data_IF_775293083839
#
_entry.id   IF_775293083839
#
_cell.length_a   1.000
_cell.length_b   1.000
_cell.length_c   1.000
_cell.angle_alpha   90.00
_cell.angle_beta   90.00
_cell.angle_gamma   90.00
#
_symmetry.space_group_name_H-M   'P 1'
#
loop_
_entity.id
_entity.type
_entity.pdbx_description
1 polymer ?
#
# COMPACT_ATOMS: atom_id res chain seq x y z
N UNK A 1 26.52 21.26 -14.03
CA UNK A 1 26.05 21.18 -12.47
C UNK A 1 24.86 21.89 -12.39
N UNK A 2 23.78 20.80 -11.99
CA UNK A 2 22.42 20.96 -12.30
C UNK A 2 22.14 20.79 -10.62
N UNK A 3 21.93 21.82 -9.74
CA UNK A 3 21.50 21.61 -8.21
C UNK A 3 20.81 20.19 -7.82
N UNK A 4 21.23 19.32 -7.38
CA UNK A 4 20.83 18.36 -6.27
C UNK A 4 19.87 19.32 -5.15
N UNK A 5 18.44 19.70 -5.49
CA UNK A 5 17.46 20.48 -4.48
C UNK A 5 17.39 19.33 -3.37
N UNK A 6 18.24 20.03 -2.36
CA UNK A 6 18.02 19.84 -0.65
C UNK A 6 17.03 18.43 -0.83
N UNK A 7 17.53 17.11 -0.78
CA UNK A 7 16.84 16.12 -1.13
C UNK A 7 15.88 15.70 0.47
N UNK A 8 14.84 16.55 0.33
CA UNK A 8 13.62 15.71 0.99
C UNK A 8 14.01 14.54 0.89
N UNK A 9 13.69 13.76 2.91
CA UNK A 9 13.53 12.11 3.07
C UNK A 9 12.21 11.50 2.11
N UNK A 10 12.12 10.95 1.03
CA UNK A 10 11.11 10.51 0.78
C UNK A 10 10.06 9.67 1.80
N UNK A 11 8.56 10.39 1.15
CA UNK A 11 7.86 9.92 1.99
C UNK A 11 7.66 8.10 1.87
N UNK A 12 7.03 7.22 2.83
CA UNK A 12 6.94 6.18 2.83
C UNK A 12 5.19 5.80 2.91
N UNK A 13 5.11 5.53 1.39
CA UNK A 13 3.44 4.68 1.31
C UNK A 13 3.62 3.72 1.64
N UNK A 14 2.52 2.65 2.56
CA UNK A 14 2.40 1.73 2.55
C UNK A 14 0.77 1.50 2.02
N UNK A 15 0.27 0.40 1.01
CA UNK A 15 -1.01 0.40 0.52
C UNK A 15 -1.24 -1.15 1.52
N UNK A 16 -1.95 -1.32 2.13
CA UNK A 16 -2.57 -2.53 2.03
C UNK A 16 -4.08 -3.16 1.82
N UNK A 17 -4.24 -3.51 0.44
CA UNK A 17 -5.60 -3.93 0.31
C UNK A 17 -6.09 -5.74 0.32
N UNK A 18 -5.23 -6.61 0.90
CA UNK A 18 -6.01 -8.10 2.02
C UNK A 18 -5.09 -7.87 3.14
N UNK A 19 -5.83 -8.75 3.78
CA UNK A 19 -5.63 -9.29 5.31
C UNK A 19 -4.45 -9.63 5.74
N UNK A 20 -3.77 -10.83 4.74
CA UNK A 20 -2.11 -11.15 4.28
C UNK A 20 -1.41 -10.11 4.10
N UNK A 21 -2.03 -8.92 3.37
CA UNK A 21 -0.38 -8.27 3.36
C UNK A 21 0.11 -7.15 4.71
N UNK A 22 -1.01 -7.64 5.73
CA UNK A 22 -0.08 -7.46 7.60
C UNK A 22 0.87 -8.06 7.59
N UNK A 23 1.64 -9.39 7.03
CA UNK A 23 2.29 -9.92 7.37
C UNK A 23 3.45 -9.50 6.65
N UNK A 24 3.18 -9.12 5.76
CA UNK A 24 4.37 -8.56 5.10
C UNK A 24 5.11 -6.89 5.41
N UNK A 25 3.44 -6.44 5.32
CA UNK A 25 3.77 -4.88 5.47
C UNK A 25 4.29 -4.36 7.08
N UNK A 26 3.76 -5.02 8.21
CA UNK A 26 3.74 -4.33 9.31
C UNK A 26 5.22 -4.64 10.02
N UNK A 27 5.96 -5.43 9.90
CA UNK A 27 7.27 -5.68 10.05
C UNK A 27 8.20 -4.58 9.38
N UNK A 28 7.71 -3.96 8.34
CA UNK A 28 8.54 -2.73 7.22
C UNK A 28 8.38 -1.59 8.10
N UNK A 29 6.79 -1.25 7.82
CA UNK A 29 6.40 0.25 8.70
C UNK A 29 7.21 -0.10 10.46
N UNK A 30 7.07 -1.11 10.38
CA UNK A 30 8.04 -1.06 12.16
C UNK A 30 9.69 -0.90 11.72
N UNK A 31 10.11 -1.35 10.78
CA UNK A 31 11.62 -1.35 10.59
C UNK A 31 11.59 0.59 10.13
N UNK A 32 10.60 0.90 9.13
CA UNK A 32 10.94 2.29 8.72
C UNK A 32 10.62 3.21 10.23
N UNK A 33 9.85 2.75 11.38
CA UNK A 33 9.47 3.56 12.27
C UNK A 33 11.04 3.82 13.30
N UNK A 34 11.58 2.50 13.24
CA UNK A 34 12.69 1.96 14.12
C UNK A 34 13.84 3.02 13.32
N UNK A 35 13.88 3.51 12.20
CA UNK A 35 14.98 4.29 11.36
C UNK A 35 14.41 5.88 11.17
N UNK A 36 13.27 6.09 12.14
CA UNK A 36 13.30 7.85 12.00
C UNK A 36 12.16 7.92 10.84
N UNK A 37 11.66 6.73 10.13
CA UNK A 37 10.58 7.66 9.67
C UNK A 37 8.92 7.39 9.71
N UNK A 38 8.10 8.29 9.62
CA UNK A 38 6.86 7.51 9.35
C UNK A 38 6.20 7.03 8.30
N UNK A 39 5.42 6.03 8.83
CA UNK A 39 4.82 5.65 7.26
C UNK A 39 3.59 6.19 6.96
N UNK A 40 3.13 6.41 5.87
CA UNK A 40 2.18 6.75 5.96
C UNK A 40 1.10 5.55 5.13
N UNK A 41 0.14 5.40 5.92
CA UNK A 41 -0.96 3.81 5.76
C UNK A 41 -2.06 4.16 5.28
N UNK A 42 -2.59 3.57 3.63
CA UNK A 42 -3.40 3.76 3.30
C UNK A 42 -3.90 1.83 3.30
N UNK A 43 -5.64 1.87 3.82
CA UNK A 43 -6.16 0.97 3.23
C UNK A 43 -7.03 0.70 2.19
N UNK A 44 -7.42 -0.41 1.68
CA UNK A 44 -8.96 -0.62 0.96
C UNK A 44 -10.03 -0.53 1.98
N UNK A 45 -11.10 -0.37 1.81
CA UNK A 45 -12.40 -0.07 1.94
C UNK A 45 -12.40 -1.64 2.76
N UNK A 46 -13.34 -2.07 3.71
CA UNK A 46 -13.82 -3.16 4.37
C UNK A 46 -12.76 -3.85 4.70
N UNK A 47 -11.22 -3.61 4.79
CA UNK A 47 -10.47 -4.30 4.90
C UNK A 47 -10.15 -4.26 6.77
N UNK A 48 -10.38 -3.66 7.87
CA UNK A 48 -10.64 -3.37 8.94
C UNK A 48 -11.96 -4.29 9.63
N UNK A 49 -13.12 -4.83 8.55
CA UNK A 49 -13.83 -5.71 9.03
C UNK A 49 -13.43 -6.91 8.32
N UNK A 50 -12.56 -7.29 7.80
CA UNK A 50 -11.99 -8.84 7.31
C UNK A 50 -10.92 -9.09 7.73
N UNK A 51 -9.90 -7.79 8.76
CA UNK A 51 -9.17 -7.98 9.40
C UNK A 51 -9.32 -7.22 11.12
N UNK A 52 -9.81 -7.93 11.76
CA UNK A 52 -10.26 -6.98 13.65
C UNK A 52 -9.51 -7.20 13.91
N UNK A 53 -8.05 -7.63 13.79
CA UNK A 53 -6.37 -7.39 14.49
C UNK A 53 -5.59 -6.42 13.61
N UNK A 54 -5.87 -5.51 12.69
CA UNK A 54 -5.29 -4.99 12.21
C UNK A 54 -5.71 -3.36 12.57
N UNK A 55 -6.59 -3.10 13.02
CA UNK A 55 -6.53 -1.70 13.43
C UNK A 55 -6.13 -1.39 14.62
N UNK A 56 -5.91 -2.40 16.11
CA UNK A 56 -5.39 -2.82 16.60
C UNK A 56 -3.93 -2.56 16.71
N UNK A 57 -3.51 -3.48 15.81
CA UNK A 57 -2.22 -3.33 15.59
C UNK A 57 -1.47 -2.07 14.99
N UNK A 58 -2.47 -0.96 14.16
CA UNK A 58 -1.65 0.16 13.60
C UNK A 58 -1.68 1.08 14.64
N UNK A 59 -2.80 0.89 15.52
CA UNK A 59 -3.19 1.71 16.65
C UNK A 59 -1.76 1.88 17.88
N UNK A 60 -1.47 0.66 17.99
CA UNK A 60 -0.66 0.28 18.58
C UNK A 60 0.46 1.01 18.55
N UNK A 61 0.70 1.20 17.62
CA UNK A 61 2.07 2.56 16.46
C UNK A 61 2.23 3.75 16.53
N UNK A 62 0.76 3.98 16.88
CA UNK A 62 0.54 5.37 16.67
C UNK A 62 0.13 5.70 15.12
N UNK A 63 -0.08 4.94 13.98
CA UNK A 63 -0.14 5.18 12.27
C UNK A 63 -2.06 4.80 12.50
N UNK A 64 -2.04 6.71 11.87
CA UNK A 64 -3.61 6.85 11.68
C UNK A 64 -4.19 6.16 9.96
N UNK A 65 -4.62 5.16 9.61
CA UNK A 65 -4.63 5.11 8.69
C UNK A 65 -5.41 5.49 7.49
N UNK A 66 -5.37 6.37 5.87
CA UNK A 66 -6.62 6.55 5.50
C UNK A 66 -6.99 5.38 4.38
N UNK A 67 -8.24 5.66 4.75
CA UNK A 67 -9.24 4.05 3.71
C UNK A 67 -9.16 5.06 2.28
N UNK A 68 -9.08 4.54 1.01
CA UNK A 68 -8.95 5.18 0.12
C UNK A 68 -9.84 4.43 -0.91
N UNK A 69 -11.10 5.45 -1.17
CA UNK A 69 -12.20 5.11 -1.97
C UNK A 69 -11.87 4.37 -3.22
N UNK A 70 -12.33 3.59 -4.07
CA UNK A 70 -11.96 3.26 -5.14
C UNK A 70 -11.79 3.71 -6.17
N UNK A 71 -12.53 4.88 -6.43
CA UNK A 71 -12.74 5.98 -7.93
C UNK A 71 -11.28 6.27 -7.62
N UNK A 72 -10.34 6.74 -6.39
CA UNK A 72 -9.42 7.50 -6.63
C UNK A 72 -8.60 6.50 -6.92
N UNK A 73 -8.09 5.55 -6.54
CA UNK A 73 -7.42 4.69 -6.45
C UNK A 73 -7.24 4.58 -8.35
N UNK A 74 -8.75 4.57 -9.23
CA UNK A 74 -8.96 4.44 -10.32
C UNK A 74 -7.96 5.06 -10.78
N UNK A 75 -8.71 6.59 -10.32
CA UNK A 75 -8.48 7.88 -11.42
C UNK A 75 -6.86 8.30 -10.89
N UNK A 76 -6.15 7.67 -10.08
CA UNK A 76 -4.51 8.12 -9.45
C UNK A 76 -4.64 9.85 -9.23
N UNK A 77 -6.30 10.68 -9.37
CA UNK A 77 -6.16 11.79 -8.84
C UNK A 77 -6.08 12.03 -7.58
N UNK A 78 -5.41 13.05 -6.90
CA UNK A 78 -5.43 13.77 -5.23
C UNK A 78 -4.55 12.48 -4.14
N UNK A 79 -3.87 12.16 -4.85
CA UNK A 79 -2.92 11.27 -3.82
C UNK A 79 -1.93 11.44 -2.78
N UNK A 80 -1.62 12.62 -3.06
CA UNK A 80 -0.67 13.93 -2.39
C UNK A 80 0.71 13.26 -2.26
N UNK A 81 0.85 12.35 -2.95
CA UNK A 81 2.68 11.98 -3.29
C UNK A 81 3.25 12.87 -4.10
N UNK A 82 4.60 12.85 -3.96
CA UNK A 82 5.18 14.11 -4.76
C UNK A 82 6.64 12.89 -5.49
N UNK A 83 7.00 13.64 -6.39
CA UNK A 83 7.76 12.47 -7.40
C UNK A 83 9.28 11.97 -6.31
N UNK A 84 9.89 11.26 -6.34
CA UNK A 84 10.76 10.63 -5.65
C UNK A 84 10.16 10.18 -3.95
N UNK A 85 8.89 9.98 -3.41
CA UNK A 85 8.73 9.63 -2.82
C UNK A 85 7.85 7.80 -2.93
N UNK A 86 8.12 6.70 -2.29
CA UNK A 86 8.05 5.67 -2.26
C UNK A 86 6.79 5.01 -1.95
N UNK A 87 6.08 4.22 -2.86
CA UNK A 87 4.93 2.93 -2.25
C UNK A 87 5.55 1.99 -2.48
N UNK A 88 5.08 1.18 -1.33
CA UNK A 88 5.27 -0.34 -1.07
C UNK A 88 3.67 -1.26 -1.46
N UNK A 89 3.35 -1.91 -1.32
CA UNK A 89 2.83 -2.71 -1.46
C UNK A 89 2.72 -4.38 -1.83
N UNK A 90 2.13 -5.25 -1.12
CA UNK A 90 2.53 -6.41 -1.20
C UNK A 90 2.16 -7.53 -2.63
N UNK A 91 1.40 -6.84 -3.01
CA UNK A 91 1.18 -7.66 -4.53
C UNK A 91 0.77 -6.65 -5.32
N UNK A 92 1.51 -7.37 -6.94
CA UNK A 92 1.02 -6.11 -7.97
C UNK A 92 0.52 -7.60 -9.08
N UNK A 93 -0.36 -8.39 -8.41
CA UNK A 93 -0.91 -9.09 -9.40
C UNK A 93 -2.24 -8.63 -10.31
N UNK A 94 -3.05 -9.19 -11.66
CA UNK A 94 -3.70 -8.65 -12.31
C UNK A 94 -4.83 -9.10 -12.06
N UNK A 95 -4.81 -10.24 -10.84
CA UNK A 95 -6.05 -11.06 -10.59
C UNK A 95 -7.51 -10.17 -10.23
N UNK A 96 -8.25 -10.16 -10.12
CA UNK A 96 -9.06 -9.70 -9.28
C UNK A 96 -9.12 -8.80 -8.58
N UNK A 97 -8.74 -10.01 -7.01
CA UNK A 97 -8.41 -9.08 -6.03
C UNK A 97 -7.25 -8.29 -5.69
N UNK A 98 -6.83 -7.92 -6.65
CA UNK A 98 -5.23 -7.42 -6.87
C UNK A 98 -5.29 -6.00 -7.89
N UNK A 99 -6.25 -6.32 -8.85
CA UNK A 99 -6.43 -4.63 -9.26
C UNK A 99 -6.52 -3.36 -8.88
N UNK A 100 -6.88 -2.98 -7.57
CA UNK A 100 -6.80 -1.95 -6.97
C UNK A 100 -4.91 -1.48 -6.72
N UNK A 101 -4.40 -2.67 -6.00
CA UNK A 101 -2.72 -2.66 -6.41
C UNK A 101 -1.87 -2.35 -7.48
N UNK A 102 -2.52 -2.88 -8.25
CA UNK A 102 -1.90 -2.54 -9.98
C UNK A 102 -2.26 -1.02 -9.99
N UNK A 103 -3.88 -0.82 -10.23
CA UNK A 103 -4.27 0.73 -10.48
C UNK A 103 -3.17 1.76 -9.86
N UNK A 104 -2.87 1.55 -8.56
CA UNK A 104 -2.63 2.49 -7.40
C UNK A 104 -1.26 2.23 -7.99
N UNK A 105 -0.42 1.64 -7.85
CA UNK A 105 0.91 1.40 -8.38
C UNK A 105 1.15 2.11 -10.09
N UNK A 106 0.55 2.27 -11.05
CA UNK A 106 0.35 2.69 -12.15
C UNK A 106 0.54 4.28 -12.08
N UNK A 107 -1.02 4.75 -11.25
CA UNK A 107 -0.80 6.18 -10.83
C UNK A 107 0.52 6.55 -10.25
N UNK A 108 0.98 5.61 -9.31
CA UNK A 108 2.33 6.65 -8.35
C UNK A 108 2.97 6.40 -9.79
N UNK A 109 3.98 5.16 -10.36
CA UNK A 109 4.47 5.56 -11.00
C UNK A 109 4.49 6.88 -12.54
N UNK A 110 3.41 6.71 -12.83
CA UNK A 110 2.87 8.23 -13.14
C UNK A 110 3.18 9.36 -12.46
N UNK A 111 3.26 9.19 -11.21
CA UNK A 111 3.47 10.50 -10.48
C UNK A 111 5.19 10.80 -10.21
N UNK A 112 5.65 10.06 -11.14
CA UNK A 112 7.47 9.88 -10.22
C UNK A 112 7.80 9.09 -9.08
N UNK A 113 6.79 8.72 -8.49
CA UNK A 113 6.55 7.72 -7.00
C UNK A 113 7.26 6.50 -7.49
N UNK A 114 8.74 6.14 -6.57
CA UNK A 114 9.51 4.81 -7.09
C UNK A 114 8.59 3.50 -6.29
N UNK A 115 8.15 2.49 -6.92
CA UNK A 115 7.16 1.43 -6.15
C UNK A 115 8.06 0.50 -5.96
N UNK A 116 7.78 -0.20 -4.91
CA UNK A 116 8.42 -1.37 -4.27
C UNK A 116 7.08 -2.67 -3.92
N UNK A 117 7.18 -3.73 -4.81
CA UNK A 117 5.82 -4.45 -4.74
C UNK A 117 6.70 -5.83 -4.22
N UNK A 118 6.07 -6.31 -2.53
CA UNK A 118 6.47 -8.09 -2.53
C UNK A 118 5.49 -8.39 -2.55
N UNK A 119 5.82 -9.65 -2.87
CA UNK A 119 4.30 -10.73 -3.07
C UNK A 119 4.61 -11.86 -1.32
N UNK A 120 4.00 -11.98 -1.55
CA UNK A 120 3.42 -12.87 -0.34
C UNK A 120 3.90 -14.29 -0.95
N UNK A 121 4.30 -15.08 -0.17
CA UNK A 121 4.76 -16.92 -0.42
C UNK A 121 3.03 -17.55 -1.49
N UNK A 122 3.33 -18.30 -2.04
CA UNK A 122 2.59 -19.36 -2.40
C UNK A 122 1.17 -18.59 -2.85
N UNK A 123 1.00 -17.50 -4.17
CA UNK A 123 -0.43 -17.11 -4.53
C UNK A 123 -1.48 -18.04 -5.09
N UNK A 124 -2.15 -19.09 -4.21
CA UNK A 124 -3.19 -19.74 -5.17
C UNK A 124 -4.42 -19.78 -5.10
N UNK A 125 -5.05 -19.05 -6.13
CA UNK A 125 -5.92 -18.75 -6.42
C UNK A 125 -7.08 -19.91 -6.42
N UNK A 126 -7.82 -19.98 -5.21
CA UNK A 126 -8.83 -21.08 -5.06
C UNK A 126 -7.95 -21.46 -3.36
N UNK A 127 -6.90 -21.41 -3.06
CA UNK A 127 -7.30 -21.78 -1.84
C UNK A 127 -6.39 -20.28 -0.68
N UNK A 128 -5.90 -19.39 -1.45
CA UNK A 128 -5.32 -18.14 -0.50
C UNK A 128 -5.84 -17.12 -0.55
N UNK A 129 -7.12 -16.57 -2.13
CA UNK A 129 -7.96 -16.17 -2.63
C UNK A 129 -8.69 -16.35 -3.14
N UNK A 130 -10.23 -16.03 -3.42
CA UNK A 130 -11.03 -16.76 -4.81
C UNK A 130 -11.71 -15.32 -5.08
N UNK A 131 -11.58 -15.77 -6.67
CA UNK A 131 -12.21 -14.44 -7.55
C UNK A 131 -13.58 -14.43 -8.04
N UNK A 132 -14.39 -15.29 -6.88
CA UNK A 132 -15.70 -14.92 -6.68
C UNK A 132 -16.11 -13.57 -5.71
N UNK A 133 -15.59 -13.02 -5.32
CA UNK A 133 -15.82 -11.97 -3.90
C UNK A 133 -15.25 -10.10 -4.53
N UNK A 134 -14.41 -10.38 -5.24
CA UNK A 134 -13.56 -9.52 -6.08
C UNK A 134 -14.62 -8.55 -6.85
N UNK A 135 -15.60 -7.54 -6.98
CA UNK A 135 -16.10 -6.86 -8.20
C UNK A 135 -15.12 -6.65 -9.22
N UNK A 136 -15.96 -6.51 -10.69
CA UNK A 136 -14.71 -6.15 -11.34
C UNK A 136 -14.48 -5.11 -12.14
#
# INVERSE_FOLDING_TARGET
>A
MKDLKRTQRPRLFFYLHLPQDTDILLPLMAAAEASGRSPLVWLRKGLEEESPALMPALRARGLAPKTLPWWRLRSGLFMGWRAGDILLTASESTAPPHRLSYHLTRAAKRGGVRCFTLQHGLENVGLTYFDSESPP
#
